data_IF_529967388963
#
_entry.id   IF_529967388963
#
_cell.length_a   1.000
_cell.length_b   1.000
_cell.length_c   1.000
_cell.angle_alpha   90.00
_cell.angle_beta   90.00
_cell.angle_gamma   90.00
#
_symmetry.space_group_name_H-M   'P 1'
#
loop_
_entity.id
_entity.type
_entity.pdbx_description
1 polymer ?
#
# COMPACT_ATOMS: atom_id res chain seq x y z
N UNK A 1 12.10 -0.74 1.34
CA UNK A 1 11.13 -0.29 1.88
C UNK A 1 10.65 1.33 1.56
N UNK A 2 9.76 1.86 1.05
CA UNK A 2 9.36 3.44 1.29
C UNK A 2 8.43 3.94 2.10
N UNK A 3 8.04 4.82 2.35
CA UNK A 3 7.11 5.35 3.17
C UNK A 3 6.31 5.51 2.54
N UNK A 4 4.91 5.42 3.34
CA UNK A 4 3.70 5.55 2.52
C UNK A 4 3.65 6.91 1.50
N UNK A 5 2.46 6.92 0.72
CA UNK A 5 2.21 7.82 -0.41
C UNK A 5 3.07 8.24 -1.49
N UNK A 6 4.55 7.04 -1.60
CA UNK A 6 5.71 7.28 -1.69
C UNK A 6 6.27 8.40 -2.72
N UNK A 7 5.72 8.63 -3.49
CA UNK A 7 5.78 9.59 -4.54
C UNK A 7 4.57 11.10 -4.29
N UNK A 8 3.91 11.02 -3.51
CA UNK A 8 2.70 12.61 -3.35
C UNK A 8 3.49 12.79 -1.93
N UNK A 9 3.00 14.46 -1.65
CA UNK A 9 3.08 14.80 -0.30
C UNK A 9 1.90 14.08 0.09
N UNK A 10 1.58 14.84 1.48
CA UNK A 10 0.47 13.59 2.46
C UNK A 10 -0.87 14.49 2.06
N UNK A 11 -1.12 14.99 1.25
CA UNK A 11 -2.58 15.43 0.74
C UNK A 11 -3.80 15.22 1.59
N UNK A 12 -4.05 14.15 2.03
CA UNK A 12 -4.72 14.09 3.17
C UNK A 12 -4.73 14.95 4.36
N UNK A 13 -4.09 15.66 4.29
CA UNK A 13 -4.03 16.60 5.62
C UNK A 13 -5.56 17.82 5.18
N UNK A 14 -5.91 18.09 3.81
CA UNK A 14 -7.08 18.58 3.73
C UNK A 14 -8.06 17.73 3.07
N UNK A 15 -9.27 18.06 2.97
CA UNK A 15 -10.67 17.09 2.51
C UNK A 15 -10.72 17.59 1.19
N UNK A 16 -9.64 18.21 0.32
CA UNK A 16 -10.18 18.68 -1.26
C UNK A 16 -9.91 18.21 -2.16
N UNK A 17 -10.36 18.05 -3.15
CA UNK A 17 -10.29 16.60 -4.42
C UNK A 17 -8.72 16.86 -5.59
N UNK A 18 -8.16 17.52 -4.94
CA UNK A 18 -6.83 17.68 -5.85
C UNK A 18 -6.03 16.34 -6.05
N UNK A 19 -6.09 15.34 -5.29
CA UNK A 19 -5.35 14.17 -5.36
C UNK A 19 -5.49 13.49 -6.61
N UNK A 20 -4.85 12.73 -7.57
CA UNK A 20 -4.53 12.49 -8.76
C UNK A 20 -4.65 10.66 -8.07
N UNK A 21 -5.39 9.68 -8.28
CA UNK A 21 -5.36 8.49 -8.20
C UNK A 21 -4.52 7.72 -9.15
N UNK A 22 -4.01 6.66 -8.65
CA UNK A 22 -3.41 5.84 -9.91
C UNK A 22 -3.46 4.63 -10.00
N UNK A 23 -3.10 4.12 -11.11
CA UNK A 23 -3.86 2.14 -11.64
C UNK A 23 -2.19 1.70 -11.42
N UNK A 24 -3.09 -0.18 -11.35
CA UNK A 24 -1.26 -0.33 -11.04
C UNK A 24 -1.69 -1.45 -11.94
N UNK A 25 -0.48 -1.77 -12.55
CA UNK A 25 0.62 -1.44 -12.31
C UNK A 25 1.37 -0.13 -13.26
N UNK A 26 0.52 0.69 -14.08
CA UNK A 26 0.88 1.57 -14.60
C UNK A 26 0.88 2.98 -13.87
N UNK A 27 0.83 3.12 -12.77
CA UNK A 27 1.24 4.36 -11.97
C UNK A 27 2.31 4.86 -12.14
N UNK A 28 2.56 6.12 -11.57
CA UNK A 28 3.61 6.96 -11.64
C UNK A 28 4.66 5.64 -10.42
N UNK A 29 4.06 5.77 -9.47
CA UNK A 29 4.46 4.95 -8.30
C UNK A 29 5.03 3.37 -8.26
N UNK A 30 3.95 2.93 -9.05
CA UNK A 30 4.38 1.34 -9.31
C UNK A 30 5.02 1.45 -10.94
N UNK A 31 5.22 2.23 -11.35
CA UNK A 31 6.83 2.36 -12.49
C UNK A 31 7.85 2.57 -11.70
N UNK A 32 7.91 3.47 -10.78
CA UNK A 32 8.84 3.91 -10.19
C UNK A 32 9.48 2.67 -9.46
N UNK A 33 8.41 2.49 -8.51
CA UNK A 33 8.95 0.47 -8.28
C UNK A 33 9.84 -0.57 -8.68
N UNK A 34 8.48 -0.66 -9.76
CA UNK A 34 9.16 -1.45 -10.87
C UNK A 34 10.73 -1.18 -11.37
N UNK A 35 10.71 0.22 -11.57
CA UNK A 35 12.51 0.37 -12.02
C UNK A 35 13.36 0.43 -10.83
N UNK A 36 13.34 1.08 -9.98
CA UNK A 36 14.23 0.61 -8.55
C UNK A 36 14.27 -1.08 -8.65
N UNK A 37 12.99 -1.42 -8.47
CA UNK A 37 13.55 -3.31 -7.94
C UNK A 37 14.47 -3.65 -9.20
N UNK A 38 14.12 -3.93 -10.54
CA UNK A 38 14.61 -3.95 -11.67
C UNK A 38 16.47 -3.64 -12.14
N UNK A 39 16.67 -2.20 -11.50
CA UNK A 39 17.81 -1.54 -11.52
C UNK A 39 18.74 -2.39 -10.19
N UNK A 40 18.10 -2.48 -8.78
CA UNK A 40 19.16 -2.77 -8.18
C UNK A 40 18.90 -4.54 -7.95
N UNK A 41 18.10 -4.97 -8.87
CA UNK A 41 17.92 -7.01 -8.41
C UNK A 41 17.46 -7.29 -7.22
N UNK A 42 16.63 -5.70 -6.13
CA UNK A 42 15.64 -6.05 -4.92
C UNK A 42 14.34 -5.84 -5.04
N UNK A 43 13.71 -6.22 -4.15
CA UNK A 43 12.31 -6.34 -4.26
C UNK A 43 12.11 -4.79 -3.16
N UNK A 44 11.12 -4.39 -3.90
CA UNK A 44 10.95 -2.47 -3.40
C UNK A 44 9.50 -2.68 -3.31
N UNK A 45 9.61 -2.49 -1.56
CA UNK A 45 7.73 -2.11 -0.94
C UNK A 45 7.70 -0.36 -1.30
N UNK A 46 6.71 -0.04 -2.16
CA UNK A 46 6.20 1.45 -2.57
C UNK A 46 4.66 1.29 -2.27
N UNK A 47 4.14 2.73 -1.67
CA UNK A 47 2.33 2.62 -1.54
C UNK A 47 2.35 3.83 -2.40
N UNK A 48 0.89 3.77 -3.10
CA UNK A 48 0.61 5.02 -4.28
C UNK A 48 -1.01 5.13 -3.43
N UNK A 49 -1.96 6.19 -3.93
CA UNK A 49 -3.40 6.69 -3.86
C UNK A 49 -3.77 5.38 -5.31
N UNK A 50 -4.32 4.28 -4.60
CA UNK A 50 -5.10 3.73 -5.86
C UNK A 50 -6.65 3.82 -6.50
N UNK A 51 -6.73 3.99 -7.82
CA UNK A 51 -8.30 3.74 -8.39
C UNK A 51 -8.84 2.95 -7.88
N UNK A 52 -9.92 2.98 -7.73
CA UNK A 52 -11.15 2.21 -6.75
C UNK A 52 -11.93 1.37 -8.79
N UNK A 53 -11.41 0.35 -8.54
CA UNK A 53 -12.44 -0.14 -9.71
C UNK A 53 -13.82 -0.74 -9.92
N UNK A 54 -14.52 -0.55 -8.40
CA UNK A 54 -15.86 -0.65 -7.73
C UNK A 54 -16.41 0.81 -7.88
N UNK A 55 -15.76 1.48 -8.00
CA UNK A 55 -16.21 3.13 -8.20
C UNK A 55 -16.39 3.38 -6.34
N UNK A 56 -16.38 5.07 -6.15
CA UNK A 56 -16.32 5.38 -4.98
C UNK A 56 -15.04 6.12 -4.75
N UNK A 57 -14.63 6.02 -3.41
CA UNK A 57 -13.10 6.47 -2.95
C UNK A 57 -11.91 5.24 -3.11
N UNK A 58 -10.86 5.93 -3.30
CA UNK A 58 -9.54 5.07 -4.18
C UNK A 58 -9.46 3.91 -2.38
N UNK A 59 -8.20 3.82 -3.17
CA UNK A 59 -7.12 3.09 -1.31
C UNK A 59 -6.03 3.71 -1.17
N UNK A 60 -5.70 3.70 -0.10
CA UNK A 60 -4.57 3.44 0.42
C UNK A 60 -3.50 2.37 0.13
N UNK A 61 -2.71 1.73 -0.94
CA UNK A 61 -2.35 0.79 -1.41
C UNK A 61 -0.79 0.69 -1.55
N UNK A 62 -0.10 0.06 -0.40
CA UNK A 62 1.30 -0.86 -0.82
C UNK A 62 0.95 -2.09 -1.34
N UNK A 63 2.73 -1.77 -2.10
CA UNK A 63 2.52 -3.06 -3.73
C UNK A 63 4.49 -3.24 -3.25
N UNK A 64 4.32 -4.42 -3.29
CA UNK A 64 5.76 -4.94 -3.68
C UNK A 64 6.15 -5.03 -5.41
N UNK A 65 6.71 -4.74 -5.70
CA UNK A 65 8.03 -4.91 -7.29
C UNK A 65 8.85 -5.65 -7.03
N UNK A 66 9.35 -6.41 -7.80
CA UNK A 66 10.14 -7.82 -7.68
C UNK A 66 11.17 -7.28 -9.13
N UNK A 67 12.64 -7.85 -8.78
CA UNK A 67 13.33 -7.94 -9.70
C UNK A 67 13.11 -8.09 -10.93
N UNK A 68 11.83 -9.00 -11.30
CA UNK A 68 11.84 -9.00 -12.85
C UNK A 68 10.66 -8.48 -13.37
N UNK A 69 10.68 -7.28 -13.14
CA UNK A 69 9.72 -6.00 -12.99
C UNK A 69 8.49 -6.01 -13.06
N UNK A 70 7.76 -6.98 -11.82
CA UNK A 70 5.96 -7.48 -11.97
C UNK A 70 5.91 -7.05 -10.16
N UNK A 71 4.90 -6.55 -10.36
CA UNK A 71 4.11 -6.38 -9.18
C UNK A 71 3.26 -7.34 -8.58
N UNK A 72 4.20 -8.18 -7.54
CA UNK A 72 3.98 -9.07 -6.80
C UNK A 72 3.38 -9.41 -5.58
N UNK A 73 3.09 -8.41 -4.63
CA UNK A 73 1.84 -8.16 -3.43
C UNK A 73 1.54 -6.85 -3.78
N UNK A 74 0.02 -6.55 -3.35
CA UNK A 74 -0.89 -4.93 -3.17
C UNK A 74 -1.50 -5.82 -2.09
N UNK A 75 -1.62 -4.74 -1.19
CA UNK A 75 -2.16 -4.68 0.24
C UNK A 75 -3.56 -3.71 -0.01
N UNK A 76 -4.25 -3.06 0.51
CA UNK A 76 -4.94 -1.83 0.53
C UNK A 76 -4.98 -1.68 2.27
N UNK A 77 -4.96 -0.27 2.69
CA UNK A 77 -4.87 -0.01 4.36
C UNK A 77 -6.14 -0.48 4.93
N UNK A 78 -6.26 -1.36 6.02
CA UNK A 78 -7.34 -1.63 6.87
C UNK A 78 -7.85 -0.77 7.45
N UNK A 79 -7.24 0.21 8.08
CA UNK A 79 -7.82 1.44 9.25
C UNK A 79 -7.44 2.73 9.32
N UNK A 80 -8.70 2.74 7.94
CA UNK A 80 -8.24 4.37 7.52
C UNK A 80 -8.54 5.47 8.86
N UNK A 81 -7.86 6.24 9.11
CA UNK A 81 -7.44 7.34 10.22
C UNK A 81 -8.63 8.47 9.51
N UNK A 82 -9.56 9.37 10.32
CA UNK A 82 -10.13 10.50 10.31
C UNK A 82 -9.71 11.45 11.48
N UNK A 83 -10.04 12.35 11.02
CA UNK A 83 -9.95 13.66 11.74
C UNK A 83 -8.96 14.73 11.61
N UNK A 84 -8.85 16.13 12.24
CA UNK A 84 -8.09 17.09 11.97
C UNK A 84 -6.43 16.63 11.93
N UNK A 85 -6.14 17.13 10.46
CA UNK A 85 -4.63 16.79 9.75
C UNK A 85 -4.69 15.05 9.24
N UNK A 86 -5.72 14.71 9.41
CA UNK A 86 -5.61 12.89 9.15
C UNK A 86 -7.21 12.80 8.05
N UNK A 87 -7.84 13.47 7.21
CA UNK A 87 -8.82 12.98 6.35
C UNK A 87 -8.72 12.23 5.06
N UNK A 88 -8.32 10.87 5.74
CA UNK A 88 -8.11 9.76 4.98
C UNK A 88 -9.40 9.03 4.65
N UNK A 89 -10.60 9.17 4.92
CA UNK A 89 -11.71 8.98 5.20
C UNK A 89 -12.17 9.67 4.01
N UNK A 90 -11.82 10.71 3.70
CA UNK A 90 -12.52 11.15 2.44
C UNK A 90 -11.98 10.57 1.10
N UNK A 91 -10.77 10.24 1.25
CA UNK A 91 -10.00 9.33 -0.10
C UNK A 91 -10.33 8.30 -0.47
N UNK A 92 -10.01 7.40 0.59
CA UNK A 92 -9.68 6.31 1.21
C UNK A 92 -11.09 5.39 1.85
N UNK A 93 -11.50 3.99 0.99
CA UNK A 93 -12.13 3.19 0.99
C UNK A 93 -11.61 1.86 2.12
N UNK A 94 -11.78 1.61 3.31
CA UNK A 94 -10.95 0.28 3.94
C UNK A 94 -10.59 -0.60 2.71
N UNK A 95 -9.82 -1.35 2.98
CA UNK A 95 -9.09 -2.88 2.59
C UNK A 95 -9.47 -3.75 3.42
N UNK A 96 -9.55 -4.97 3.11
CA UNK A 96 -9.69 -6.33 3.68
C UNK A 96 -8.70 -6.85 4.52
N UNK A 97 -9.05 -7.41 5.31
CA UNK A 97 -8.22 -8.16 6.48
C UNK A 97 -7.47 -8.93 5.52
N UNK A 98 -6.24 -9.25 5.83
CA UNK A 98 -4.94 -9.95 5.11
C UNK A 98 -5.68 -11.47 5.55
N UNK A 99 -5.74 -12.09 4.15
CA UNK A 99 -5.72 -13.33 4.09
C UNK A 99 -4.84 -14.59 3.59
N UNK A 100 -3.29 -14.49 3.68
CA UNK A 100 -2.35 -14.42 3.09
C UNK A 100 -1.84 -14.85 1.96
N UNK A 101 -2.70 -14.50 0.76
CA UNK A 101 -2.72 -13.93 -0.46
C UNK A 101 -1.61 -12.37 -0.86
N UNK A 102 -1.58 -12.21 0.42
CA UNK A 102 -0.43 -10.58 0.55
C UNK A 102 0.37 -11.13 1.38
N UNK A 103 1.27 -12.28 1.59
CA UNK A 103 2.27 -12.87 2.00
C UNK A 103 3.08 -12.70 0.94
N UNK A 104 4.46 -11.84 1.04
CA UNK A 104 5.66 -12.00 0.30
C UNK A 104 6.54 -12.96 0.58
N UNK A 105 6.38 -14.19 -0.16
CA UNK A 105 7.37 -15.58 0.42
C UNK A 105 8.68 -15.08 -0.24
N UNK A 106 10.16 -14.81 0.61
CA UNK A 106 11.40 -15.08 0.07
C UNK A 106 12.28 -16.30 1.30
N UNK A 107 13.46 -16.06 0.78
CA UNK A 107 14.24 -17.79 1.43
C UNK A 107 14.57 -17.00 2.40
N UNK A 108 14.89 -15.33 2.96
CA UNK A 108 14.83 -15.30 4.17
C UNK A 108 13.50 -15.11 5.37
N UNK A 109 12.72 -15.19 4.72
CA UNK A 109 11.25 -15.24 5.66
C UNK A 109 10.13 -14.84 4.58
N UNK A 110 8.88 -14.57 5.57
CA UNK A 110 7.84 -14.38 4.94
C UNK A 110 7.64 -13.18 5.59
N UNK A 111 6.54 -11.92 4.64
CA UNK A 111 7.01 -10.47 4.82
C UNK A 111 5.26 -9.71 4.82
N UNK A 112 4.73 -9.51 5.83
CA UNK A 112 3.42 -8.68 5.58
C UNK A 112 3.36 -7.21 5.29
N UNK A 113 2.63 -6.25 5.12
CA UNK A 113 2.98 -5.18 4.58
C UNK A 113 1.83 -4.81 5.21
N UNK A 114 1.59 -4.04 6.41
CA UNK A 114 0.26 -3.53 7.06
C UNK A 114 0.99 -1.37 6.98
N UNK A 115 -0.12 -0.94 6.66
CA UNK A 115 -0.01 0.51 6.23
C UNK A 115 -0.12 1.24 7.76
N UNK A 116 0.60 2.37 7.66
CA UNK A 116 0.68 3.58 8.68
C UNK A 116 -0.37 3.35 10.13
N UNK A 117 -1.46 4.05 9.82
CA UNK A 117 -2.49 3.95 11.09
C UNK A 117 -2.47 2.02 11.36
N UNK A 118 -2.38 1.53 10.38
CA UNK A 118 -2.51 -0.16 10.75
C UNK A 118 -1.88 -0.77 12.23
N UNK A 119 -0.66 0.00 12.10
CA UNK A 119 0.20 -0.02 13.07
C UNK A 119 -0.30 -0.31 14.35
N UNK A 120 -1.33 0.50 14.67
CA UNK A 120 -2.29 0.65 16.41
C UNK A 120 -2.65 -0.42 16.56
N UNK A 121 -3.22 -1.18 15.43
CA UNK A 121 -4.18 -2.26 15.70
C UNK A 121 -3.31 -3.67 15.68
N UNK A 122 -3.28 -4.14 17.15
CA UNK A 122 -2.36 -5.38 17.63
C UNK A 122 -3.37 -6.46 16.48
N UNK A 123 -4.50 -6.78 16.11
CA UNK A 123 -5.37 -7.77 15.70
C UNK A 123 -4.47 -7.77 14.40
N UNK A 124 -4.16 -6.94 13.68
CA UNK A 124 -3.40 -6.90 12.29
C UNK A 124 -2.27 -7.18 11.98
N UNK A 125 -1.50 -7.04 13.34
CA UNK A 125 -0.10 -7.77 13.24
C UNK A 125 -0.41 -8.93 13.41
N UNK A 126 -1.15 -9.62 14.21
CA UNK A 126 -1.88 -10.91 14.79
C UNK A 126 -2.14 -11.61 13.49
N UNK A 127 -3.38 -11.24 12.65
CA UNK A 127 -3.61 -11.77 11.78
C UNK A 127 -2.09 -12.24 10.62
N UNK A 128 -1.35 -11.20 10.41
CA UNK A 128 -0.02 -11.39 9.65
C UNK A 128 0.50 -12.70 10.22
N UNK A 129 1.05 -12.44 11.31
CA UNK A 129 1.55 -13.19 12.35
C UNK A 129 0.84 -14.92 12.50
N UNK A 130 -0.10 -15.02 12.40
CA UNK A 130 -0.90 -16.25 12.23
C UNK A 130 -0.86 -17.10 10.81
N UNK A 131 -0.41 -16.01 9.53
CA UNK A 131 -0.46 -16.26 8.79
C UNK A 131 1.14 -16.47 8.03
N UNK A 132 1.85 -16.10 9.40
CA UNK A 132 3.44 -16.83 9.09
C UNK A 132 4.04 -15.71 8.85
N UNK A 133 4.08 -14.36 8.53
CA UNK A 133 4.75 -13.29 8.27
C UNK A 133 5.54 -13.18 9.55
#
# INVERSE_FOLDING_TARGET
CTQELTLSPYFAITSDDGAEAEAIPDGRSSRFAIALATETGAYVLASLFEVSTEGGLGYDTAIVASPEGKVVVRTRKVHIPGGSGYHEDHYFQPGRAPDGSDILELEQGRFGFPTCYDQWFPELARLYSLQGA
#
